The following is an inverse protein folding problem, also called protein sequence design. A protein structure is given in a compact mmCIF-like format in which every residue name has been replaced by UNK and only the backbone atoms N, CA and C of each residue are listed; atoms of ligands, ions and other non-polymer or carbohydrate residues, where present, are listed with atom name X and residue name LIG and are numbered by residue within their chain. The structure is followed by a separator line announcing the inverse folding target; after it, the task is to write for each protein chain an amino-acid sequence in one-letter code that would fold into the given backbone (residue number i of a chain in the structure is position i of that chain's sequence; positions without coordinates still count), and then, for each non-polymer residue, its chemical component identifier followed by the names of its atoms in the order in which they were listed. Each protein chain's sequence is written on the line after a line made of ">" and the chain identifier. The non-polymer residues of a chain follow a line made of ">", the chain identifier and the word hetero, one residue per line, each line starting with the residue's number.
data_IF_038345563073
#
_entry.id   IF_038345563073
#
_cell.length_a   1.000
_cell.length_b   1.000
_cell.length_c   1.000
_cell.angle_alpha   90.00
_cell.angle_beta   90.00
_cell.angle_gamma   90.00
#
_symmetry.space_group_name_H-M   'P 1'
#
loop_
_entity.id
_entity.type
_entity.pdbx_description
1 polymer ?
#
# COMPACT_ATOMS: atom_id res chain seq x y z
N UNK A 1 5.95 -7.82 -12.40
CA UNK A 1 5.66 -6.02 -12.34
C UNK A 1 5.06 -6.14 -11.09
N UNK A 2 5.55 -5.76 -9.91
CA UNK A 2 4.84 -5.30 -8.56
C UNK A 2 3.30 -4.56 -8.55
N UNK A 3 3.18 -3.83 -9.91
CA UNK A 3 1.99 -2.96 -9.67
C UNK A 3 1.03 -3.77 -10.10
N UNK A 4 0.88 -4.61 -10.42
CA UNK A 4 -0.43 -5.51 -10.27
C UNK A 4 -1.33 -5.65 -8.91
N UNK A 5 -0.19 -6.34 -7.99
CA UNK A 5 -0.60 -6.59 -6.88
C UNK A 5 -1.23 -4.73 -6.30
N UNK A 6 -0.61 -3.68 -6.34
CA UNK A 6 -1.00 -2.62 -5.84
C UNK A 6 -2.46 -1.80 -6.31
N UNK A 7 -2.36 -1.83 -8.03
CA UNK A 7 -3.46 -1.87 -9.20
C UNK A 7 -5.01 -2.77 -8.35
N UNK A 8 -4.81 -4.40 -8.13
CA UNK A 8 -5.44 -5.04 -7.34
C UNK A 8 -6.20 -4.44 -6.37
N UNK A 9 -5.15 -4.21 -4.99
CA UNK A 9 -5.31 -3.43 -4.24
C UNK A 9 -6.51 -2.33 -3.79
N UNK A 10 -6.27 -1.36 -4.86
CA UNK A 10 -6.62 -0.27 -5.41
C UNK A 10 -8.41 -0.52 -5.93
N UNK A 11 -8.42 -1.59 -6.34
CA UNK A 11 -9.70 -1.85 -6.72
C UNK A 11 -10.62 -2.60 -5.79
N UNK A 12 -9.65 -3.03 -4.81
CA UNK A 12 -10.55 -3.43 -3.29
C UNK A 12 -10.68 -2.62 -2.40
N UNK A 13 -9.94 -1.49 -2.35
CA UNK A 13 -10.47 -0.51 -1.66
C UNK A 13 -11.58 0.46 -2.13
N UNK A 14 -11.41 0.16 -3.35
CA UNK A 14 -12.75 1.58 -3.95
C UNK A 14 -13.98 0.98 -3.97
N UNK A 15 -14.13 -0.69 -4.29
CA UNK A 15 -14.97 -0.86 -4.15
C UNK A 15 -15.36 -1.30 -1.96
N UNK A 16 -15.15 -0.81 -1.20
CA UNK A 16 -15.08 -1.29 -0.01
C UNK A 16 -15.04 -0.23 1.20
N UNK A 17 -14.04 0.80 0.54
CA UNK A 17 -14.56 2.13 0.73
C UNK A 17 -15.39 3.06 0.34
N UNK A 18 -15.79 4.04 1.31
CA UNK A 18 -16.27 5.45 0.77
C UNK A 18 -15.00 5.97 -0.06
N UNK A 19 -16.05 6.58 -1.02
CA UNK A 19 -15.25 7.74 -1.96
C UNK A 19 -13.83 8.35 -1.66
N UNK A 20 -14.92 8.93 -0.75
CA UNK A 20 -13.69 9.89 0.15
C UNK A 20 -12.55 9.82 0.83
N UNK A 21 -12.70 8.42 1.27
CA UNK A 21 -11.51 7.71 1.98
C UNK A 21 -10.75 6.85 1.56
N UNK A 22 -11.35 6.50 0.38
CA UNK A 22 -10.18 5.97 -0.31
C UNK A 22 -9.37 7.00 -0.91
N UNK A 23 -9.96 7.97 -1.27
CA UNK A 23 -9.62 9.25 -2.04
C UNK A 23 -8.38 10.05 -1.19
N UNK A 24 -8.60 9.91 0.25
CA UNK A 24 -7.99 10.50 1.05
C UNK A 24 -6.74 9.88 1.77
N UNK A 25 -6.87 8.42 1.81
CA UNK A 25 -5.94 7.67 2.56
C UNK A 25 -5.21 6.62 1.61
N UNK A 26 -5.97 6.01 0.81
CA UNK A 26 -5.47 5.00 -0.12
C UNK A 26 -4.71 5.36 -1.22
N UNK A 27 -5.75 6.06 -2.22
CA UNK A 27 -4.81 6.72 -3.23
C UNK A 27 -3.54 7.60 -3.35
N UNK A 28 -3.25 7.97 -2.33
CA UNK A 28 -1.99 8.90 -2.28
C UNK A 28 -0.71 8.05 -2.16
N UNK A 29 -1.26 6.25 -1.85
CA UNK A 29 0.23 5.49 -1.36
C UNK A 29 0.41 5.08 -3.05
N UNK A 30 1.44 4.56 -2.74
CA UNK A 30 2.53 4.37 -3.94
C UNK A 30 2.97 2.88 -3.72
N UNK A 31 3.23 1.88 -4.32
CA UNK A 31 3.57 1.06 -4.42
C UNK A 31 5.20 1.26 -5.06
N UNK A 32 6.64 1.30 -3.91
CA UNK A 32 7.90 1.24 -4.70
C UNK A 32 7.96 -0.02 -5.39
N UNK A 33 8.71 0.47 -6.46
CA UNK A 33 9.34 -0.10 -7.51
C UNK A 33 9.47 -2.15 -7.33
N UNK A 34 10.55 -2.20 -7.63
CA UNK A 34 10.55 -4.28 -7.98
C UNK A 34 10.54 -4.65 -6.69
N UNK A 35 9.84 -5.59 -6.53
CA UNK A 35 9.47 -6.09 -4.86
C UNK A 35 10.45 -7.63 -5.04
N UNK A 36 11.29 -7.54 -3.84
CA UNK A 36 11.82 -8.79 -4.28
C UNK A 36 10.92 -9.42 -2.64
N UNK A 37 10.75 -10.87 -3.07
CA UNK A 37 9.79 -11.62 -2.37
C UNK A 37 10.51 -11.87 -0.48
N UNK A 38 11.85 -11.57 -0.79
CA UNK A 38 12.86 -11.81 0.87
C UNK A 38 12.55 -10.57 1.48
N UNK A 39 12.17 -9.57 0.64
CA UNK A 39 12.47 -8.24 1.34
C UNK A 39 11.15 -7.14 1.68
N UNK A 40 10.10 -7.94 1.10
CA UNK A 40 8.78 -7.57 1.17
C UNK A 40 8.18 -6.56 0.12
N UNK A 41 7.44 -5.34 0.50
CA UNK A 41 6.43 -4.56 -0.43
C UNK A 41 7.21 -3.41 0.52
N UNK A 42 7.24 -2.57 -0.43
CA UNK A 42 7.62 -1.20 0.18
C UNK A 42 6.42 0.00 -0.71
N UNK A 43 5.48 0.32 0.74
CA UNK A 43 4.34 0.70 0.25
C UNK A 43 5.09 2.63 0.89
N UNK A 44 4.71 3.40 -0.26
CA UNK A 44 5.12 4.93 0.41
C UNK A 44 3.95 5.65 0.03
N UNK A 45 4.01 6.28 2.01
CA UNK A 45 3.07 7.61 1.95
C UNK A 45 3.20 8.90 2.19
N UNK A 46 2.86 9.94 1.88
CA UNK A 46 3.35 11.19 1.69
C UNK A 46 3.92 12.00 2.67
N UNK A 47 3.21 11.52 3.72
CA UNK A 47 3.42 12.24 4.91
C UNK A 47 3.03 11.14 6.30
N UNK A 48 3.21 11.68 7.11
CA UNK A 48 3.32 11.01 8.14
C UNK A 48 2.22 10.74 8.64
N UNK A 49 1.20 12.18 8.67
CA UNK A 49 -0.14 11.71 9.30
C UNK A 49 -1.05 10.55 8.35
N UNK A 50 -0.65 10.66 7.17
CA UNK A 50 -1.24 9.66 6.02
C UNK A 50 -0.77 8.03 6.51
N UNK A 51 0.70 8.00 6.76
CA UNK A 51 1.39 6.88 7.23
C UNK A 51 0.60 6.64 8.51
N UNK A 52 0.24 7.19 9.56
CA UNK A 52 0.10 6.49 10.56
C UNK A 52 -1.27 6.11 10.54
N UNK A 53 -2.46 6.81 10.29
CA UNK A 53 -3.83 6.44 9.68
C UNK A 53 -3.86 5.07 9.16
N UNK A 54 -3.04 4.76 7.47
CA UNK A 54 -2.98 3.83 7.00
C UNK A 54 -2.29 2.53 7.78
N UNK A 55 -1.66 2.85 8.72
CA UNK A 55 -0.76 1.79 9.26
C UNK A 55 -1.87 1.44 10.56
N UNK A 56 -2.70 2.68 11.03
CA UNK A 56 -3.17 1.48 12.20
C UNK A 56 -4.90 1.25 11.47
N UNK A 57 -5.19 1.49 10.03
CA UNK A 57 -6.69 1.12 10.09
C UNK A 57 -6.55 0.12 8.91
N UNK A 58 -5.48 0.22 7.96
CA UNK A 58 -5.28 -0.75 6.81
C UNK A 58 -4.17 -1.41 6.32
N UNK A 59 -2.90 -1.48 7.46
CA UNK A 59 -1.89 -1.88 7.10
C UNK A 59 -2.37 -3.62 7.15
N UNK A 60 -3.59 -3.70 8.01
CA UNK A 60 -3.64 -5.67 8.09
C UNK A 60 -4.99 -5.63 6.85
N UNK A 61 -5.62 -5.09 6.39
CA UNK A 61 -5.84 -5.15 5.15
C UNK A 61 -4.85 -5.49 3.99
N UNK A 62 -4.12 -4.62 3.78
CA UNK A 62 -2.90 -4.44 2.81
C UNK A 62 -2.66 -6.02 3.15
N UNK A 63 -1.69 -6.51 4.06
CA UNK A 63 -1.39 -7.50 4.45
C UNK A 63 -1.88 -8.99 3.65
N UNK A 64 -3.40 -8.88 4.40
CA UNK A 64 -3.53 -10.25 3.57
C UNK A 64 -4.57 -10.11 1.90
N UNK A 65 -4.38 -8.87 1.40
CA UNK A 65 -4.41 -8.61 -0.23
C UNK A 65 -3.18 -10.14 -0.42
N UNK A 66 -2.04 -9.40 -0.16
CA UNK A 66 -0.51 -9.33 -0.22
C UNK A 66 -0.65 -11.50 0.34
N UNK A 67 -1.08 -11.42 0.98
CA UNK A 67 -1.07 -12.84 1.33
C UNK A 67 -1.13 -14.08 0.41
N UNK A 68 -3.08 -13.12 -0.07
CA UNK A 68 -3.37 -13.80 -1.13
C UNK A 68 -3.35 -13.68 -2.79
N UNK A 69 -2.30 -12.40 -3.00
CA UNK A 69 -2.07 -12.21 -4.19
C UNK A 69 -0.16 -13.05 -4.39
N UNK A 70 0.65 -13.34 -3.53
CA UNK A 70 1.76 -13.53 -4.06
C UNK A 70 1.93 -15.66 -3.06
N UNK A 71 0.46 -15.60 -2.57
CA UNK A 71 -0.04 -17.21 -2.02
C UNK A 71 1.39 -17.43 -1.02
N UNK A 72 1.37 -16.25 -0.13
CA UNK A 72 1.98 -16.93 1.36
C UNK A 72 2.68 -15.53 1.87
N UNK A 73 3.22 -15.53 2.85
CA UNK A 73 3.68 -14.37 4.15
C UNK A 73 4.49 -12.86 2.59
N UNK A 74 4.38 -12.36 3.36
CA UNK A 74 4.98 -11.24 2.10
C UNK A 74 4.70 -10.15 3.26
N UNK A 75 5.81 -9.27 3.88
CA UNK A 75 6.07 -7.86 4.51
C UNK A 75 5.93 -6.71 3.88
N UNK A 76 4.44 -6.13 4.67
CA UNK A 76 4.63 -4.83 4.03
C UNK A 76 5.41 -3.71 5.10
N UNK A 77 5.91 -2.87 4.40
CA UNK A 77 6.91 -1.66 4.60
C UNK A 77 6.27 -0.49 4.05
N UNK A 78 6.00 0.53 5.16
CA UNK A 78 5.42 1.54 5.30
C UNK A 78 6.19 2.40 5.54
N UNK A 79 6.51 3.30 4.16
CA UNK A 79 7.70 4.37 4.61
C UNK A 79 6.82 5.73 4.02
N UNK A 80 7.65 6.87 4.67
CA UNK A 80 6.97 8.35 3.79
C UNK A 80 7.97 8.67 2.52
N UNK A 81 7.56 8.83 1.77
CA UNK A 81 8.05 9.00 0.48
C UNK A 81 8.32 10.34 0.45
N UNK A 82 9.68 10.43 0.02
CA UNK A 82 10.68 11.90 -0.06
C UNK A 82 10.86 11.86 -1.42
N UNK A 83 9.96 12.51 -2.25
CA UNK A 83 10.31 13.17 -4.01
C UNK A 83 11.39 13.56 -3.41
N UNK A 84 12.16 13.10 -4.38
CA UNK A 84 13.54 13.58 -4.59
C UNK A 84 13.72 14.40 -5.86
N UNK A 85 13.36 15.58 -5.40
CA UNK A 85 13.12 16.57 -6.95
C UNK A 85 14.42 17.16 -6.71
N UNK A 86 14.60 16.99 -8.40
CA UNK A 86 16.02 17.61 -8.67
C UNK A 86 15.89 18.38 -8.45
#
# INVERSE_FOLDING_TARGET
>A
MSSAFWESCLERFEQELPAQQFNTWIKPLSLEGDVAPDEGLRLIAPNSFILKWVRDRYLGRIEEYAHGFFNGPMAINLVIGQRKLP
#
